data_IF_900521944236
#
_entry.id   IF_900521944236
#
_cell.length_a   1.000
_cell.length_b   1.000
_cell.length_c   1.000
_cell.angle_alpha   90.00
_cell.angle_beta   90.00
_cell.angle_gamma   90.00
#
_symmetry.space_group_name_H-M   'P 1'
#
loop_
_entity.id
_entity.type
_entity.pdbx_description
1 polymer ?
#
# COMPACT_ATOMS: atom_id res chain seq x y z
N UNK A 1 0.36 -69.15 -14.80
CA UNK A 1 0.62 -68.85 -13.66
C UNK A 1 0.57 -66.98 -14.04
N UNK A 2 -0.14 -65.91 -14.71
CA UNK A 2 -1.26 -65.07 -13.21
C UNK A 2 -0.27 -64.55 -12.30
N UNK A 3 -0.03 -63.31 -12.97
CA UNK A 3 0.87 -61.64 -11.96
C UNK A 3 -0.44 -60.88 -12.26
N UNK A 4 -1.17 -60.30 -11.46
CA UNK A 4 -2.62 -59.70 -11.61
C UNK A 4 -1.36 -57.94 -11.99
N UNK A 5 -1.83 -57.45 -13.07
CA UNK A 5 -1.57 -55.85 -12.73
C UNK A 5 -2.61 -54.89 -11.59
N UNK A 6 -1.55 -54.50 -10.81
CA UNK A 6 -2.31 -53.94 -9.86
C UNK A 6 -2.57 -52.47 -9.96
N UNK A 7 -3.22 -51.86 -10.27
CA UNK A 7 -3.26 -50.57 -11.52
C UNK A 7 -3.67 -49.72 -9.36
N UNK A 8 -3.12 -48.97 -9.16
CA UNK A 8 -2.48 -47.70 -8.16
C UNK A 8 -3.79 -47.03 -8.01
N UNK A 9 -4.38 -47.00 -7.04
CA UNK A 9 -5.67 -46.37 -7.25
C UNK A 9 -5.07 -44.76 -7.20
N UNK A 10 -5.97 -43.46 -8.03
CA UNK A 10 -5.65 -42.08 -8.15
C UNK A 10 -6.11 -41.76 -7.09
N UNK A 11 -5.30 -40.48 -6.49
CA UNK A 11 -5.23 -40.06 -5.46
C UNK A 11 -6.98 -39.23 -5.46
N UNK A 12 -7.68 -39.34 -4.16
CA UNK A 12 -9.11 -38.39 -4.92
C UNK A 12 -8.67 -37.15 -5.04
N UNK A 13 -8.91 -36.39 -5.58
CA UNK A 13 -8.79 -34.71 -5.77
C UNK A 13 -9.15 -34.27 -4.63
N UNK A 14 -8.13 -33.87 -3.71
CA UNK A 14 -8.42 -32.52 -2.74
C UNK A 14 -9.00 -31.50 -3.11
N UNK A 15 -10.18 -31.80 -2.42
CA UNK A 15 -10.91 -30.28 -2.45
C UNK A 15 -10.11 -29.13 -1.83
N UNK A 16 -8.99 -28.46 -2.50
CA UNK A 16 -8.05 -27.34 -2.05
C UNK A 16 -9.16 -26.20 -1.62
N UNK A 17 -9.60 -26.39 -0.40
CA UNK A 17 -11.00 -25.51 -0.16
C UNK A 17 -9.87 -23.72 -0.01
N UNK A 18 -10.49 -23.09 -0.55
CA UNK A 18 -9.76 -21.58 -1.13
C UNK A 18 -9.56 -21.06 0.46
N UNK A 19 -7.75 -20.99 0.76
CA UNK A 19 -7.32 -20.17 1.39
C UNK A 19 -8.26 -18.87 2.20
N UNK A 20 -8.54 -19.32 3.39
CA UNK A 20 -9.67 -17.97 4.49
C UNK A 20 -8.61 -16.91 4.09
N UNK A 21 -9.32 -15.78 3.46
CA UNK A 21 -9.01 -14.78 3.60
C UNK A 21 -8.30 -13.70 4.85
N UNK A 22 -8.97 -14.27 5.61
CA UNK A 22 -8.88 -13.34 7.19
C UNK A 22 -7.36 -13.61 8.15
N UNK A 23 -7.21 -15.07 7.69
CA UNK A 23 -6.01 -16.10 7.73
C UNK A 23 -4.79 -15.64 6.83
N UNK A 24 -5.11 -15.47 5.66
CA UNK A 24 -4.12 -14.69 4.80
C UNK A 24 -3.57 -13.31 4.92
N UNK A 25 -5.08 -12.83 5.55
CA UNK A 25 -4.59 -11.38 6.28
C UNK A 25 -4.00 -11.41 7.28
N UNK A 26 -4.11 -12.06 8.16
CA UNK A 26 -2.87 -12.53 9.89
C UNK A 26 -1.84 -12.88 8.95
N UNK A 27 -1.64 -13.90 7.97
CA UNK A 27 0.06 -14.07 7.95
C UNK A 27 0.40 -12.79 7.01
N UNK A 28 0.05 -12.46 6.32
CA UNK A 28 0.70 -10.96 5.93
C UNK A 28 0.80 -10.15 6.66
N UNK A 29 0.44 -10.17 8.18
CA UNK A 29 0.49 -8.74 9.18
C UNK A 29 2.02 -9.60 10.13
N UNK A 30 1.79 -10.91 10.11
CA UNK A 30 2.75 -11.79 11.04
C UNK A 30 3.79 -12.39 9.87
N UNK A 31 5.00 -11.28 9.57
CA UNK A 31 6.33 -11.13 8.50
C UNK A 31 6.94 -12.82 9.26
N UNK A 32 6.68 -13.86 8.57
CA UNK A 32 7.27 -15.28 8.56
C UNK A 32 9.20 -14.58 9.29
N UNK A 33 9.71 -13.97 8.25
CA UNK A 33 11.04 -13.74 8.74
C UNK A 33 11.57 -13.23 10.43
N UNK A 34 10.49 -13.10 11.03
CA UNK A 34 10.79 -13.23 12.75
C UNK A 34 10.32 -14.43 13.20
N UNK A 35 10.07 -15.51 12.95
CA UNK A 35 9.93 -16.38 14.24
C UNK A 35 10.87 -17.01 14.58
N UNK A 36 11.37 -16.94 15.93
CA UNK A 36 12.23 -17.43 16.85
C UNK A 36 13.06 -18.65 16.26
N UNK A 37 14.10 -18.89 16.18
CA UNK A 37 15.19 -19.82 15.08
C UNK A 37 15.10 -19.73 13.65
N UNK A 38 14.76 -19.02 12.55
CA UNK A 38 15.39 -18.98 11.22
C UNK A 38 16.39 -17.96 11.18
N UNK A 39 17.26 -18.72 10.25
CA UNK A 39 18.32 -17.83 9.98
C UNK A 39 17.85 -16.19 9.90
N UNK A 40 18.53 -15.73 10.25
CA UNK A 40 18.74 -14.08 10.28
C UNK A 40 19.82 -13.99 8.86
N UNK A 41 19.10 -13.36 7.32
CA UNK A 41 19.59 -13.04 6.79
C UNK A 41 20.17 -12.03 7.06
N UNK A 42 21.50 -11.89 6.38
CA UNK A 42 22.35 -10.64 6.53
C UNK A 42 21.58 -9.49 5.68
N UNK A 43 21.28 -8.38 6.66
CA UNK A 43 20.84 -7.12 5.64
C UNK A 43 22.03 -7.45 4.22
N UNK A 44 21.25 -7.31 3.41
CA UNK A 44 21.57 -7.15 1.69
C UNK A 44 22.05 -5.95 2.05
N UNK A 45 23.58 -5.86 1.39
CA UNK A 45 24.49 -4.65 1.55
C UNK A 45 23.81 -3.58 0.90
N UNK A 46 23.34 -2.15 0.94
CA UNK A 46 22.88 -1.25 1.02
C UNK A 46 23.23 -1.22 -0.88
N UNK A 47 22.14 -1.53 -1.73
CA UNK A 47 22.85 -1.31 -2.91
C UNK A 47 23.51 0.20 -2.94
N UNK A 48 24.40 0.87 -3.75
CA UNK A 48 25.19 1.86 -4.06
C UNK A 48 24.09 2.50 -5.38
N UNK A 49 23.35 3.41 -5.64
CA UNK A 49 23.06 3.52 -7.00
C UNK A 49 23.88 4.05 -7.75
N UNK A 50 23.52 4.46 -9.01
CA UNK A 50 24.36 4.02 -10.51
C UNK A 50 25.53 5.51 -10.21
N UNK A 51 24.94 6.22 -9.70
CA UNK A 51 25.77 7.50 -9.34
C UNK A 51 26.77 7.07 -8.07
N UNK A 52 26.62 6.09 -7.70
CA UNK A 52 28.07 5.55 -6.58
C UNK A 52 27.61 6.54 -5.49
N UNK A 53 26.58 7.24 -5.25
CA UNK A 53 25.39 7.63 -3.88
C UNK A 53 24.97 6.25 -3.15
N UNK A 54 24.50 6.21 -1.68
CA UNK A 54 23.39 5.54 -1.30
C UNK A 54 22.34 5.42 -1.80
N UNK A 55 21.81 4.31 -2.23
CA UNK A 55 20.33 3.91 -2.70
C UNK A 55 19.00 5.05 -1.64
N UNK A 56 19.51 4.65 -0.61
CA UNK A 56 18.33 4.80 0.33
C UNK A 56 19.13 5.07 1.72
N UNK A 57 18.93 5.96 2.60
CA UNK A 57 19.36 6.71 3.90
C UNK A 57 18.56 5.54 5.22
N UNK A 58 18.87 4.90 5.61
CA UNK A 58 18.25 3.84 6.68
C UNK A 58 17.01 5.09 7.39
N UNK A 59 16.17 4.38 7.47
CA UNK A 59 15.10 5.00 8.40
C UNK A 59 15.18 4.84 9.60
N UNK A 60 14.95 5.54 10.84
CA UNK A 60 15.36 5.03 11.80
C UNK A 60 14.47 5.46 12.99
N UNK A 61 13.01 5.58 12.12
CA UNK A 61 11.61 5.63 12.78
C UNK A 61 10.90 4.90 11.86
N UNK A 62 10.22 3.85 11.37
CA UNK A 62 9.49 3.66 10.62
C UNK A 62 7.88 3.56 11.82
N UNK A 63 7.21 4.41 10.24
CA UNK A 63 5.89 4.81 10.56
C UNK A 63 4.95 3.60 11.10
N UNK A 64 4.08 3.32 12.44
CA UNK A 64 3.77 2.32 12.33
C UNK A 64 2.57 1.88 11.35
N UNK A 65 2.21 2.38 10.34
CA UNK A 65 1.02 2.24 9.39
C UNK A 65 1.82 1.69 8.44
N UNK A 66 3.04 1.01 8.76
CA UNK A 66 3.88 0.89 7.45
C UNK A 66 3.30 -0.62 6.55
N UNK A 67 2.70 -1.87 7.82
CA UNK A 67 2.31 -2.95 7.14
C UNK A 67 0.77 -2.67 6.96
N UNK A 68 0.08 -1.92 7.43
CA UNK A 68 -1.37 -1.89 7.34
C UNK A 68 -1.78 -0.99 5.72
N UNK A 69 -0.82 0.20 5.09
CA UNK A 69 -1.01 0.59 4.17
C UNK A 69 -1.25 0.23 2.79
N UNK A 70 -0.80 -0.94 2.53
CA UNK A 70 -1.55 -2.01 1.37
C UNK A 70 -3.61 -1.79 1.76
N UNK A 71 -3.53 -1.83 2.81
CA UNK A 71 -5.38 -2.58 2.83
C UNK A 71 -5.64 -0.93 3.18
N UNK A 72 -5.13 -0.37 3.31
CA UNK A 72 -6.08 1.03 3.80
C UNK A 72 -6.11 1.74 2.19
N UNK A 73 -5.09 1.39 1.56
CA UNK A 73 -4.99 1.96 -0.12
C UNK A 73 -5.92 1.09 -0.78
N UNK A 74 -6.60 0.25 -0.64
CA UNK A 74 -7.46 -0.71 -1.48
C UNK A 74 -8.72 -0.15 -1.22
N UNK A 75 -8.77 0.59 0.47
CA UNK A 75 -10.21 1.35 0.60
C UNK A 75 -10.12 2.32 -0.79
N UNK A 76 -9.36 2.80 -0.87
CA UNK A 76 -9.28 4.12 -1.22
C UNK A 76 -9.40 3.88 -2.99
N UNK A 77 -8.80 2.72 -3.35
CA UNK A 77 -8.69 2.64 -4.68
C UNK A 77 -10.28 2.58 -4.99
N UNK A 78 -10.46 1.61 -4.66
CA UNK A 78 -12.55 1.06 -4.79
C UNK A 78 -13.06 2.19 -4.66
N UNK A 79 -13.06 3.12 -3.61
CA UNK A 79 -13.97 4.26 -3.98
C UNK A 79 -13.87 4.73 -4.65
N UNK A 80 -12.12 5.55 -5.32
CA UNK A 80 -12.12 6.27 -6.42
C UNK A 80 -12.31 5.42 -7.56
N UNK A 81 -12.33 4.40 -7.64
CA UNK A 81 -12.97 3.44 -9.25
C UNK A 81 -14.30 3.77 -9.52
N UNK A 82 -15.34 3.57 -7.98
CA UNK A 82 -16.73 3.89 -8.49
C UNK A 82 -17.12 5.12 -8.59
N UNK A 83 -16.41 6.56 -8.22
CA UNK A 83 -16.97 8.00 -8.32
C UNK A 83 -16.36 8.14 -9.57
N UNK A 84 -15.13 7.54 -10.20
CA UNK A 84 -14.89 8.14 -11.38
C UNK A 84 -16.08 7.75 -12.68
N UNK A 85 -16.37 6.16 -12.24
CA UNK A 85 -16.83 5.62 -13.09
C UNK A 85 -18.51 6.00 -12.81
N UNK A 86 -18.94 6.14 -11.95
CA UNK A 86 -20.25 6.85 -12.47
C UNK A 86 -20.40 8.26 -11.95
N UNK A 87 -19.54 9.33 -12.22
CA UNK A 87 -19.30 10.47 -12.38
C UNK A 87 -19.29 10.24 -14.46
N UNK A 88 -18.60 9.37 -14.75
CA UNK A 88 -18.32 9.03 -16.49
C UNK A 88 -19.54 8.53 -17.02
N UNK A 89 -20.76 8.26 -16.10
CA UNK A 89 -21.60 7.43 -16.69
C UNK A 89 -22.81 8.57 -16.41
N UNK A 90 -22.60 9.93 -16.15
CA UNK A 90 -23.44 10.87 -16.25
C UNK A 90 -24.16 11.04 -14.68
N UNK A 91 -23.68 10.36 -13.49
CA UNK A 91 -23.92 10.58 -11.97
C UNK A 91 -23.81 12.14 -11.88
N UNK A 92 -24.03 12.58 -11.24
CA UNK A 92 -24.05 13.98 -10.38
C UNK A 92 -23.44 13.83 -9.03
N UNK A 93 -22.73 15.01 -8.61
CA UNK A 93 -22.45 14.83 -7.23
C UNK A 93 -22.95 14.62 -5.95
N UNK A 94 -24.25 15.03 -6.00
CA UNK A 94 -25.35 15.36 -5.02
C UNK A 94 -25.63 13.52 -5.13
N UNK A 95 -25.20 12.55 -6.10
CA UNK A 95 -26.02 11.22 -6.02
C UNK A 95 -25.60 10.61 -4.67
N UNK A 96 -26.08 9.71 -3.99
CA UNK A 96 -25.12 8.71 -3.19
C UNK A 96 -24.67 8.36 -3.67
N UNK A 97 -24.72 7.35 -5.34
CA UNK A 97 -23.03 6.40 -5.42
C UNK A 97 -21.90 7.12 -5.44
N UNK A 98 -22.01 8.49 -5.75
CA UNK A 98 -20.80 9.48 -5.75
C UNK A 98 -20.46 9.70 -4.15
N UNK A 99 -21.07 10.67 -3.22
CA UNK A 99 -21.03 10.56 -1.92
C UNK A 99 -20.34 9.79 -1.09
N UNK A 100 -21.34 8.93 -0.76
CA UNK A 100 -20.98 7.33 -0.01
C UNK A 100 -19.71 7.55 -0.10
N UNK A 101 -18.91 6.63 -1.40
CA UNK A 101 -17.61 6.06 -1.42
C UNK A 101 -16.68 7.21 -1.37
N UNK A 102 -17.18 8.23 -1.97
CA UNK A 102 -15.74 9.91 -1.58
C UNK A 102 -15.70 9.73 0.22
N UNK A 103 -16.78 9.80 0.58
CA UNK A 103 -16.94 9.82 2.42
C UNK A 103 -16.04 8.69 3.71
N UNK A 104 -16.48 7.81 2.44
CA UNK A 104 -15.75 6.69 2.98
C UNK A 104 -13.96 6.44 2.51
N UNK A 105 -13.86 6.50 1.45
CA UNK A 105 -12.78 6.50 0.68
C UNK A 105 -11.23 7.42 1.52
N UNK A 106 -12.29 8.67 1.71
CA UNK A 106 -11.56 9.50 1.82
C UNK A 106 -10.64 9.94 2.98
N UNK A 107 -11.22 8.72 4.23
CA UNK A 107 -10.72 9.16 5.69
C UNK A 107 -9.28 8.10 5.58
N UNK A 108 -9.56 6.22 5.43
CA UNK A 108 -8.35 5.99 4.88
C UNK A 108 -6.84 6.31 3.73
N UNK A 109 -7.51 7.11 2.75
CA UNK A 109 -6.80 7.99 1.85
C UNK A 109 -6.33 9.18 2.50
N UNK A 110 -6.53 9.41 3.41
CA UNK A 110 -5.71 10.74 4.01
C UNK A 110 -4.91 10.10 4.93
N UNK A 111 -5.20 9.13 5.36
CA UNK A 111 -4.28 8.69 6.46
C UNK A 111 -2.90 7.99 5.72
N UNK A 112 -3.32 7.72 4.65
CA UNK A 112 -2.23 6.88 3.72
C UNK A 112 -1.26 8.18 3.09
N UNK A 113 -1.75 9.26 2.97
CA UNK A 113 -1.21 10.40 2.40
C UNK A 113 -0.09 10.86 3.26
N UNK A 114 -0.87 11.12 4.46
CA UNK A 114 -0.24 12.11 5.46
C UNK A 114 1.30 10.83 6.32
N UNK A 115 1.19 9.81 6.49
CA UNK A 115 2.02 9.10 6.34
C UNK A 115 3.12 9.04 5.82
N UNK A 116 2.78 8.94 4.26
CA UNK A 116 3.82 9.22 3.06
C UNK A 116 4.24 10.34 3.30
N UNK A 117 3.40 11.82 3.41
CA UNK A 117 4.28 12.50 3.32
C UNK A 117 5.06 12.74 4.63
N UNK A 118 4.64 12.52 5.89
CA UNK A 118 6.00 12.52 6.69
C UNK A 118 7.08 11.22 6.57
N UNK A 119 6.90 10.64 5.96
CA UNK A 119 8.19 9.68 5.76
C UNK A 119 9.23 10.44 4.78
N UNK A 120 7.94 10.65 3.90
CA UNK A 120 9.26 11.68 2.57
C UNK A 120 9.66 12.78 3.12
N UNK A 121 8.92 13.63 4.25
CA UNK A 121 9.76 14.49 4.71
C UNK A 121 11.01 14.72 5.07
N UNK A 122 10.47 13.73 6.56
CA UNK A 122 12.10 13.10 7.55
C UNK A 122 12.81 12.96 6.32
N UNK A 123 12.83 12.20 5.31
CA UNK A 123 14.00 11.81 4.37
C UNK A 123 14.55 13.19 3.61
N UNK A 124 13.96 14.38 3.37
CA UNK A 124 14.66 15.46 2.93
C UNK A 124 15.84 16.06 3.48
N UNK A 125 15.70 16.33 5.54
CA UNK A 125 16.97 16.62 5.34
C UNK A 125 18.28 15.62 5.57
N UNK A 126 17.91 14.13 5.56
CA UNK A 126 18.79 13.04 5.35
C UNK A 126 19.79 13.32 4.23
N UNK A 127 18.98 13.89 3.30
CA UNK A 127 19.53 14.33 2.31
C UNK A 127 20.26 15.15 1.76
N UNK A 128 20.02 16.34 2.42
CA UNK A 128 20.66 17.71 2.20
C UNK A 128 22.32 17.82 2.58
N UNK A 129 22.79 17.18 2.97
CA UNK A 129 24.22 17.27 3.52
C UNK A 129 25.05 16.33 1.97
N UNK A 130 24.16 15.29 1.37
CA UNK A 130 24.89 14.37 0.64
C UNK A 130 24.36 15.07 -0.99
N UNK A 131 23.39 15.39 -1.24
CA UNK A 131 22.82 15.74 -2.49
C UNK A 131 21.65 16.72 -2.44
N UNK A 132 21.75 17.76 -3.12
CA UNK A 132 20.84 18.49 -2.78
C UNK A 132 19.49 18.41 -4.28
N UNK A 133 19.81 17.79 -5.02
CA UNK A 133 18.84 18.23 -6.13
C UNK A 133 18.22 16.55 -5.24
N UNK A 134 18.47 15.62 -4.79
CA UNK A 134 17.86 14.09 -4.28
C UNK A 134 16.84 14.65 -3.23
N UNK A 135 17.47 15.75 -2.60
CA UNK A 135 16.59 16.07 -1.25
C UNK A 135 15.12 17.09 -1.56
N UNK A 136 15.53 18.23 -2.73
CA UNK A 136 14.65 18.71 -3.15
C UNK A 136 13.51 18.07 -4.05
N UNK A 137 14.00 17.13 -4.79
CA UNK A 137 13.09 16.00 -5.55
C UNK A 137 12.59 15.58 -4.33
N UNK A 138 12.71 14.98 -3.02
CA UNK A 138 11.93 14.68 -1.80
C UNK A 138 10.95 16.14 -1.71
N UNK A 139 11.51 17.24 -1.33
CA UNK A 139 10.55 18.28 -1.02
C UNK A 139 9.66 18.63 -1.73
N UNK A 140 9.55 18.59 -3.04
CA UNK A 140 8.98 18.67 -4.34
C UNK A 140 7.51 17.66 -4.18
N UNK A 141 8.48 16.30 -3.86
CA UNK A 141 6.84 15.05 -3.75
C UNK A 141 6.45 15.48 -1.72
N UNK A 142 7.02 15.91 -1.34
CA UNK A 142 5.80 16.45 -0.26
C UNK A 142 5.02 17.29 -0.39
N UNK A 143 5.30 18.29 -1.65
CA UNK A 143 4.46 19.59 -2.29
C UNK A 143 3.07 18.89 -2.54
N UNK A 144 3.92 17.73 -4.06
CA UNK A 144 2.88 17.27 -4.31
C UNK A 144 1.87 16.24 -3.47
N UNK A 145 1.94 16.12 -2.20
CA UNK A 145 0.92 15.08 -1.72
C UNK A 145 0.30 16.18 -1.12
N UNK A 146 0.93 17.12 -0.48
CA UNK A 146 -0.39 17.97 0.08
C UNK A 146 -1.01 18.63 -0.61
N UNK A 147 -0.80 18.73 -2.28
CA UNK A 147 -1.61 19.52 -2.85
C UNK A 147 -2.74 18.11 -3.27
N UNK A 148 -2.27 17.55 -3.54
CA UNK A 148 -3.09 16.20 -3.87
C UNK A 148 -4.24 15.56 -2.72
N UNK A 149 -3.73 15.72 -1.31
CA UNK A 149 -4.65 15.98 0.10
C UNK A 149 -5.26 17.66 -0.06
N UNK A 150 -5.27 18.72 -0.40
CA UNK A 150 -5.90 19.67 -0.46
C UNK A 150 -6.69 19.34 -1.72
N UNK A 151 -6.84 19.26 -2.59
CA UNK A 151 -7.90 19.05 -3.90
C UNK A 151 -8.64 17.52 -3.21
N UNK A 152 -8.46 16.60 -2.32
CA UNK A 152 -9.25 15.78 -2.23
C UNK A 152 -10.32 16.74 -0.85
N UNK A 153 -9.57 16.93 -0.46
CA UNK A 153 -10.24 17.75 0.86
C UNK A 153 -11.25 18.95 0.34
N UNK A 154 -11.21 19.33 -0.49
CA UNK A 154 -12.10 20.82 -1.56
C UNK A 154 -13.12 19.11 -2.02
N UNK A 155 -12.61 17.76 -2.42
CA UNK A 155 -13.70 16.99 -3.27
C UNK A 155 -15.22 16.11 -2.04
N UNK A 156 -13.86 15.95 -0.94
CA UNK A 156 -14.74 16.34 0.38
C UNK A 156 -15.77 17.18 0.83
N UNK A 157 -15.22 17.95 1.07
CA UNK A 157 -16.23 19.33 0.87
C UNK A 157 -17.23 19.98 0.16
N UNK A 158 -17.08 19.55 -1.18
CA UNK A 158 -17.47 19.16 -2.27
C UNK A 158 -18.98 18.78 -2.05
N UNK A 159 -18.80 16.94 -1.77
CA UNK A 159 -19.22 15.68 -1.34
C UNK A 159 -20.11 16.50 0.08
N UNK A 160 -20.24 16.94 0.77
CA UNK A 160 -20.55 17.30 1.75
C UNK A 160 -21.40 18.70 1.89
N UNK A 161 -21.33 19.36 1.02
CA UNK A 161 -22.43 20.84 0.30
C UNK A 161 -23.35 20.51 -0.70
N UNK A 162 -22.93 19.62 -1.53
CA UNK A 162 -23.44 19.39 -2.47
C UNK A 162 -25.33 18.28 -2.61
#
# INVERSE_FOLDING_TARGET
>A
MSEAETKRPLAEPVEEEAPDAAELLRGVLHDERFEPGMIVLDRQEVPLADDGLPAYVKEEAPTPLRGAYIYLSVIGFFCGTIVISALNLGARWSDPIVKIPVLIGAVPLFIAMSEAALRVARSVPAWWPINRGRALFRALWVLTILTIAAILALAVRAALLA
#
